data_IF_869155724381
#
_entry.id   IF_869155724381
#
_cell.length_a   1.000
_cell.length_b   1.000
_cell.length_c   1.000
_cell.angle_alpha   90.00
_cell.angle_beta   90.00
_cell.angle_gamma   90.00
#
_symmetry.space_group_name_H-M   'P 1'
#
loop_
_entity.id
_entity.type
_entity.pdbx_description
1 polymer ?
#
# COMPACT_ATOMS: atom_id res chain seq x y z
N UNK A 1 23.29 -0.03 16.07
CA UNK A 1 22.02 -1.05 16.85
C UNK A 1 20.67 -0.01 16.39
N UNK A 2 20.22 0.15 14.87
CA UNK A 2 19.05 1.21 15.08
C UNK A 2 17.97 0.62 14.52
N UNK A 3 17.86 -0.54 14.61
CA UNK A 3 16.37 -1.03 14.03
C UNK A 3 15.51 -1.65 14.44
N UNK A 4 15.06 -2.02 16.21
CA UNK A 4 14.01 -1.99 17.23
C UNK A 4 14.03 -0.58 16.97
N UNK A 5 14.55 0.67 17.22
CA UNK A 5 14.38 1.67 17.83
C UNK A 5 13.36 2.74 16.94
N UNK A 6 12.65 2.78 15.22
CA UNK A 6 11.99 3.12 14.73
C UNK A 6 10.98 2.56 14.88
N UNK A 7 10.42 1.22 14.65
CA UNK A 7 9.26 0.91 14.76
C UNK A 7 7.80 1.29 16.52
N UNK A 8 8.99 0.68 17.26
CA UNK A 8 8.52 0.98 18.54
C UNK A 8 8.79 2.32 19.27
N UNK A 9 9.12 3.06 18.38
CA UNK A 9 8.70 4.46 18.94
C UNK A 9 7.67 5.49 18.19
N UNK A 10 6.98 4.50 16.81
CA UNK A 10 5.92 4.98 16.49
C UNK A 10 4.89 4.34 17.34
N UNK A 11 4.31 3.45 17.62
CA UNK A 11 3.46 3.10 18.35
C UNK A 11 2.85 3.75 19.66
N UNK A 12 3.96 4.80 19.92
CA UNK A 12 3.57 5.59 21.43
C UNK A 12 3.72 7.02 20.90
N UNK A 13 4.28 7.56 20.03
CA UNK A 13 4.04 9.09 19.81
C UNK A 13 2.20 9.50 19.92
N UNK A 14 1.97 9.77 20.81
CA UNK A 14 0.82 10.46 20.91
C UNK A 14 0.57 12.20 20.09
N UNK A 15 -0.26 12.41 19.41
CA UNK A 15 -0.30 13.45 18.68
C UNK A 15 0.03 14.46 19.55
N UNK A 16 0.87 16.17 19.20
CA UNK A 16 0.72 17.33 19.96
C UNK A 16 -0.36 16.80 20.51
N UNK A 17 -0.17 17.33 22.12
CA UNK A 17 -1.61 17.53 22.93
C UNK A 17 -2.93 18.83 21.83
N UNK A 18 -3.44 18.13 21.58
CA UNK A 18 -4.84 18.75 21.05
C UNK A 18 -5.43 18.40 19.98
N UNK A 19 -4.18 17.79 19.32
CA UNK A 19 -4.86 16.97 17.59
C UNK A 19 -5.31 15.59 18.05
N UNK A 20 -6.84 15.64 17.76
CA UNK A 20 -7.39 14.35 17.58
C UNK A 20 -6.77 13.39 16.23
N UNK A 21 -6.17 12.61 16.77
CA UNK A 21 -5.80 11.31 15.89
C UNK A 21 -6.84 10.76 15.47
N UNK A 22 -7.91 10.61 15.75
CA UNK A 22 -8.95 9.66 15.21
C UNK A 22 -9.61 10.74 14.01
N UNK A 23 -9.64 11.51 14.19
CA UNK A 23 -10.63 12.93 13.40
C UNK A 23 -9.42 13.14 12.29
N UNK A 24 -8.11 12.99 12.27
CA UNK A 24 -6.88 12.94 11.36
C UNK A 24 -7.46 12.05 10.22
N UNK A 25 -7.43 12.99 8.82
CA UNK A 25 -7.00 12.59 7.25
C UNK A 25 -6.16 11.46 7.44
N UNK A 26 -6.68 10.45 6.26
CA UNK A 26 -5.36 9.41 6.49
C UNK A 26 -4.50 10.38 5.65
N UNK A 27 -4.18 11.20 4.83
CA UNK A 27 -3.16 12.32 4.34
C UNK A 27 -2.14 12.64 5.58
N UNK A 28 -2.89 13.57 6.29
CA UNK A 28 -2.35 13.63 7.73
C UNK A 28 -1.55 13.02 8.67
N UNK A 29 -2.11 12.00 9.07
CA UNK A 29 -1.64 10.36 9.69
C UNK A 29 -0.48 10.35 8.95
N UNK A 30 -0.26 9.85 7.57
CA UNK A 30 0.86 9.31 6.82
C UNK A 30 1.67 10.58 6.98
N UNK A 31 1.48 11.83 6.66
CA UNK A 31 2.27 12.83 6.74
C UNK A 31 3.45 12.55 8.50
N UNK A 32 2.75 12.41 9.07
CA UNK A 32 2.64 12.71 10.74
C UNK A 32 3.73 11.74 11.13
N UNK A 33 3.25 10.39 10.19
CA UNK A 33 4.70 9.05 10.72
C UNK A 33 6.13 9.36 9.82
N UNK A 34 6.12 10.62 9.00
CA UNK A 34 7.17 10.71 8.21
C UNK A 34 7.62 10.01 7.66
N UNK A 35 7.31 9.33 6.73
CA UNK A 35 8.15 8.67 5.91
C UNK A 35 8.46 9.37 4.65
N UNK A 36 9.24 8.78 3.92
CA UNK A 36 9.91 9.78 3.28
C UNK A 36 9.37 9.36 1.33
N UNK A 37 8.64 8.06 1.53
CA UNK A 37 8.06 7.84 0.55
C UNK A 37 6.73 7.18 1.09
N UNK A 38 5.56 7.26 0.32
CA UNK A 38 4.63 5.92 0.52
C UNK A 38 3.90 5.77 -0.79
N UNK A 39 3.02 4.40 -0.89
CA UNK A 39 2.73 4.14 -2.02
C UNK A 39 3.18 2.73 -2.21
N UNK A 40 2.50 1.89 -3.21
CA UNK A 40 2.70 0.68 -3.10
C UNK A 40 3.19 0.49 -4.35
N UNK A 41 4.05 -0.72 -4.58
CA UNK A 41 4.55 -1.39 -5.85
C UNK A 41 3.59 -2.23 -6.82
N UNK A 42 3.56 -2.15 -8.20
CA UNK A 42 2.86 -2.45 -8.88
C UNK A 42 3.53 -3.17 -9.67
N UNK A 43 2.91 -4.61 -9.61
CA UNK A 43 3.24 -5.57 -10.78
C UNK A 43 2.10 -5.73 -11.89
N UNK A 44 2.38 -4.81 -12.49
CA UNK A 44 1.52 -5.14 -13.90
C UNK A 44 1.61 -6.75 -14.86
N UNK A 45 0.28 -7.79 -14.27
CA UNK A 45 0.90 -9.02 -15.34
C UNK A 45 0.30 -9.40 -16.27
N UNK A 46 -0.45 -8.50 -17.37
CA UNK A 46 -1.18 -8.15 -18.17
C UNK A 46 -0.66 -7.25 -19.15
N UNK A 47 -0.18 -7.76 -20.26
CA UNK A 47 0.16 -6.83 -21.37
C UNK A 47 -0.19 -6.93 -23.24
N UNK A 48 -1.42 -7.36 -23.21
CA UNK A 48 -2.19 -7.73 -24.39
C UNK A 48 -2.46 -6.17 -24.53
N UNK A 49 -2.76 -5.55 -25.61
CA UNK A 49 -3.01 -4.38 -26.28
C UNK A 49 -4.67 -3.85 -25.80
N UNK A 50 -5.34 -5.10 -25.55
CA UNK A 50 -6.97 -4.78 -25.40
C UNK A 50 -7.19 -4.14 -24.13
N UNK A 51 -6.25 -4.63 -23.24
CA UNK A 51 -5.92 -4.39 -21.87
C UNK A 51 -4.97 -2.77 -21.52
N UNK A 52 -4.70 -2.29 -22.66
CA UNK A 52 -3.97 -0.89 -22.52
C UNK A 52 -4.98 0.10 -21.80
N UNK A 53 -6.18 -0.04 -22.59
CA UNK A 53 -7.21 0.86 -21.96
C UNK A 53 -7.71 1.06 -20.57
N UNK A 54 -7.54 0.03 -19.75
CA UNK A 54 -7.88 0.01 -18.46
C UNK A 54 -6.42 0.47 -17.54
N UNK A 55 -5.43 -0.22 -18.34
CA UNK A 55 -4.19 -0.15 -17.63
C UNK A 55 -4.10 2.00 -17.90
N UNK A 56 -4.53 2.33 -18.59
CA UNK A 56 -4.56 3.94 -18.76
C UNK A 56 -5.28 4.55 -17.88
N UNK A 57 -6.24 3.90 -17.53
CA UNK A 57 -7.42 4.25 -16.37
C UNK A 57 -7.05 4.40 -15.16
N UNK A 58 -6.33 3.37 -14.88
CA UNK A 58 -5.20 3.14 -13.33
C UNK A 58 -4.30 4.18 -13.30
N UNK A 59 -3.69 4.32 -14.10
CA UNK A 59 -2.34 5.69 -14.11
C UNK A 59 -3.27 6.91 -13.98
N UNK A 60 -4.68 7.23 -14.70
CA UNK A 60 -5.19 7.94 -14.66
C UNK A 60 -5.84 8.24 -12.67
N UNK A 61 -6.25 7.05 -12.51
CA UNK A 61 -6.48 6.91 -11.10
C UNK A 61 -5.93 8.09 -9.99
N UNK A 62 -4.54 6.96 -10.49
CA UNK A 62 -3.42 7.60 -9.29
C UNK A 62 -2.98 9.12 -9.80
N UNK A 63 -2.95 9.24 -10.74
CA UNK A 63 -2.43 10.68 -11.17
C UNK A 63 -3.54 11.38 -10.33
N UNK A 64 -5.04 11.87 -10.73
CA UNK A 64 -6.00 11.98 -10.00
C UNK A 64 -5.90 12.44 -8.66
N UNK A 65 -5.61 11.14 -8.09
CA UNK A 65 -5.14 11.09 -6.49
C UNK A 65 -3.88 11.83 -6.25
N UNK A 66 -2.98 12.01 -6.63
CA UNK A 66 -2.05 13.04 -6.51
C UNK A 66 -2.54 14.35 -6.64
N UNK A 67 -2.96 14.60 -7.79
CA UNK A 67 -3.36 16.07 -7.84
C UNK A 67 -4.62 16.45 -6.84
N UNK A 68 -5.69 15.72 -6.40
CA UNK A 68 -6.59 15.52 -4.94
C UNK A 68 -5.88 15.91 -4.41
N UNK A 69 -4.61 15.46 -3.96
CA UNK A 69 -4.33 15.42 -2.35
C UNK A 69 -3.34 16.97 -2.41
N UNK A 70 -3.00 17.30 -3.66
CA UNK A 70 -1.60 17.96 -3.55
C UNK A 70 -2.47 19.21 -3.69
N UNK A 71 -3.84 19.20 -4.10
CA UNK A 71 -4.66 21.07 -4.17
C UNK A 71 -6.02 21.07 -2.88
N UNK A 72 -6.16 19.54 -2.42
CA UNK A 72 -6.88 19.50 -1.51
C UNK A 72 -6.78 18.76 -0.25
N UNK A 73 -5.98 18.26 -0.01
CA UNK A 73 -5.81 17.81 1.48
C UNK A 73 -4.76 18.64 2.41
N UNK A 74 -5.32 18.08 3.56
CA UNK A 74 -4.99 18.92 4.97
C UNK A 74 -3.48 18.60 5.04
N UNK A 75 -3.05 17.73 4.33
CA UNK A 75 -1.49 17.18 4.03
C UNK A 75 -0.29 17.11 2.57
N UNK A 76 -0.96 18.44 2.25
CA UNK A 76 -0.59 18.82 0.40
C UNK A 76 1.19 18.25 0.11
N UNK A 77 1.88 17.87 1.46
CA UNK A 77 3.48 17.86 1.20
C UNK A 77 3.73 16.36 1.04
N UNK A 78 2.41 15.53 1.21
CA UNK A 78 2.62 13.67 0.76
C UNK A 78 2.14 13.34 -0.43
N UNK A 79 1.68 14.46 -1.22
CA UNK A 79 1.61 14.03 -2.44
C UNK A 79 2.93 13.92 -3.31
N UNK A 80 3.68 15.09 -3.05
CA UNK A 80 5.44 14.91 -3.20
C UNK A 80 6.18 13.48 -2.92
N UNK A 81 5.50 13.01 -2.32
CA UNK A 81 6.13 11.72 -1.24
C UNK A 81 5.29 10.46 -1.70
N UNK A 82 4.32 10.96 -2.77
CA UNK A 82 3.79 9.64 -3.17
C UNK A 82 4.50 8.75 -4.23
N UNK A 83 4.95 7.47 -4.15
CA UNK A 83 5.66 6.86 -5.22
C UNK A 83 5.27 5.54 -5.34
N UNK A 84 4.36 5.38 -6.79
CA UNK A 84 4.13 4.17 -7.19
C UNK A 84 5.09 3.35 -8.11
N UNK A 85 5.91 2.17 -7.53
CA UNK A 85 6.69 1.65 -8.56
C UNK A 85 6.28 0.27 -9.02
N UNK A 86 6.66 0.30 -10.68
CA UNK A 86 6.67 -0.81 -11.67
C UNK A 86 7.32 -1.62 -11.66
N UNK A 87 7.07 -2.74 -10.59
CA UNK A 87 8.10 -3.83 -10.57
C UNK A 87 7.58 -4.74 -11.79
N UNK A 88 8.74 -5.47 -12.24
CA UNK A 88 8.61 -6.49 -13.75
C UNK A 88 8.49 -8.22 -12.77
N UNK A 89 8.44 -8.13 -11.43
CA UNK A 89 7.94 -9.70 -11.07
C UNK A 89 7.36 -9.63 -9.77
N UNK A 90 6.53 -10.54 -9.75
CA UNK A 90 5.25 -10.82 -8.44
C UNK A 90 6.07 -10.27 -7.10
N UNK A 91 7.34 -10.87 -7.57
CA UNK A 91 8.53 -10.94 -5.72
C UNK A 91 8.94 -9.53 -5.98
N UNK A 92 8.37 -8.49 -5.21
CA UNK A 92 9.06 -7.12 -5.06
C UNK A 92 9.89 -7.48 -3.67
N UNK A 93 10.17 -8.58 -3.43
CA UNK A 93 11.24 -8.50 -2.19
C UNK A 93 12.34 -8.25 -2.37
N UNK A 94 13.33 -8.85 -3.85
CA UNK A 94 14.17 -7.82 -4.09
C UNK A 94 14.61 -6.89 -4.40
N UNK A 95 13.34 -6.15 -4.93
CA UNK A 95 13.38 -4.61 -4.63
C UNK A 95 13.11 -3.70 -3.63
N UNK A 96 12.66 -4.66 -2.77
CA UNK A 96 11.86 -3.77 -1.09
C UNK A 96 13.64 -3.87 -0.54
N UNK A 97 14.40 -4.94 -0.87
CA UNK A 97 15.90 -5.09 -0.04
C UNK A 97 16.65 -3.90 -0.54
N UNK A 98 16.34 -3.25 -1.63
CA UNK A 98 17.60 -2.38 -2.75
C UNK A 98 16.59 -0.64 -2.10
N UNK A 99 15.95 -0.77 -2.15
CA UNK A 99 14.73 0.61 -1.44
C UNK A 99 14.83 0.90 -0.16
N UNK A 100 14.90 -0.17 0.89
CA UNK A 100 15.08 0.24 1.99
C UNK A 100 16.29 -0.84 2.74
N UNK A 101 17.68 -0.65 2.61
CA UNK A 101 18.71 -1.28 2.99
C UNK A 101 18.87 -1.15 4.60
N UNK A 102 18.06 -0.17 5.08
CA UNK A 102 18.62 -0.54 6.38
C UNK A 102 17.82 -1.32 7.71
N UNK A 103 16.49 -1.96 6.41
CA UNK A 103 16.16 -3.14 7.34
C UNK A 103 15.84 -4.62 6.89
N UNK A 104 16.51 -5.10 7.73
CA UNK A 104 16.37 -6.67 7.12
C UNK A 104 15.50 -6.88 6.88
N UNK A 105 15.01 -6.96 5.64
CA UNK A 105 13.39 -7.82 5.28
C UNK A 105 13.05 -9.15 5.00
N UNK A 106 14.11 -9.73 5.41
CA UNK A 106 14.15 -11.29 5.55
C UNK A 106 14.10 -11.57 7.35
N UNK A 107 14.14 -10.87 8.20
CA UNK A 107 14.02 -11.13 9.27
C UNK A 107 12.40 -11.48 9.80
N UNK A 108 12.41 -12.96 10.54
CA UNK A 108 10.87 -13.09 11.09
C UNK A 108 10.38 -12.32 12.32
N UNK A 109 11.70 -11.92 12.63
CA UNK A 109 11.12 -10.90 13.77
C UNK A 109 10.96 -10.00 13.61
N UNK A 110 10.84 -9.12 12.60
CA UNK A 110 9.93 -8.09 12.15
C UNK A 110 8.68 -7.73 12.20
N UNK A 111 7.66 -7.33 13.04
CA UNK A 111 6.70 -7.11 13.14
C UNK A 111 5.70 -6.12 11.71
N UNK A 112 6.11 -5.32 11.75
CA UNK A 112 5.60 -4.98 10.27
C UNK A 112 6.69 -4.31 9.41
N UNK A 113 6.88 -4.26 7.90
CA UNK A 113 7.79 -3.99 7.47
C UNK A 113 7.46 -2.24 6.66
N UNK A 114 5.82 -2.06 7.05
CA UNK A 114 5.29 -0.68 6.42
C UNK A 114 4.50 -1.16 5.27
N UNK A 115 3.57 -0.67 4.94
CA UNK A 115 2.43 -0.78 3.67
C UNK A 115 3.42 -0.99 2.88
N UNK A 116 4.43 -0.11 2.33
CA UNK A 116 4.63 -0.61 1.16
C UNK A 116 5.99 -1.42 0.78
N UNK A 117 6.37 -2.04 1.34
CA UNK A 117 7.37 -3.17 1.45
C UNK A 117 6.48 -4.73 1.75
N UNK A 118 5.65 -4.52 2.73
CA UNK A 118 4.32 -5.69 2.89
C UNK A 118 3.69 -5.97 2.17
N UNK A 119 3.41 -4.94 1.25
CA UNK A 119 1.90 -5.15 0.38
C UNK A 119 2.20 -4.76 -1.06
N UNK A 120 1.50 -5.04 -2.32
CA UNK A 120 2.11 -4.86 -3.36
C UNK A 120 0.38 -5.36 -4.31
N UNK A 121 0.64 -4.07 -5.14
CA UNK A 121 -0.83 -4.29 -6.02
C UNK A 121 -0.75 -4.93 -7.29
N UNK A 122 -1.16 -6.12 -7.44
CA UNK A 122 -1.14 -7.47 -8.56
C UNK A 122 -2.28 -6.38 -9.69
N UNK A 123 -2.07 -6.28 -10.80
CA UNK A 123 -2.66 -5.53 -11.86
C UNK A 123 -2.94 -6.89 -13.51
N UNK A 124 -4.04 -7.13 -13.27
CA UNK A 124 -4.28 -8.13 -14.34
C UNK A 124 -5.02 -7.33 -14.79
N UNK A 125 -5.01 -7.86 -16.32
CA UNK A 125 -6.25 -6.30 -17.37
C UNK A 125 -7.93 -7.10 -17.24
N UNK A 126 -8.21 -8.22 -16.32
CA UNK A 126 -9.49 -8.67 -16.56
C UNK A 126 -9.90 -7.53 -15.20
N UNK A 127 -9.20 -7.30 -14.47
CA UNK A 127 -9.27 -6.87 -13.26
C UNK A 127 -9.39 -5.62 -13.28
N UNK A 128 -8.65 -4.83 -14.12
CA UNK A 128 -8.94 -3.87 -14.46
C UNK A 128 -10.23 -3.22 -15.15
N UNK A 129 -10.31 -4.39 -16.20
CA UNK A 129 -12.11 -3.89 -16.92
C UNK A 129 -13.15 -3.88 -16.03
N UNK A 130 -12.92 -5.08 -14.57
CA UNK A 130 -13.68 -5.08 -13.67
C UNK A 130 -13.68 -3.84 -12.74
N UNK A 131 -12.85 -3.12 -13.02
CA UNK A 131 -12.72 -2.29 -11.77
C UNK A 131 -12.14 -2.53 -10.51
N UNK A 132 -11.27 -3.70 -10.45
CA UNK A 132 -10.78 -4.14 -9.57
C UNK A 132 -9.09 -4.70 -9.71
N UNK A 133 -8.47 -4.35 -8.96
CA UNK A 133 -7.03 -4.98 -8.81
C UNK A 133 -6.86 -6.46 -7.59
N UNK A 134 -5.84 -6.74 -7.73
CA UNK A 134 -5.22 -7.44 -6.42
C UNK A 134 -4.10 -6.80 -5.62
N UNK A 135 -4.42 -6.75 -4.37
CA UNK A 135 -3.69 -6.55 -3.33
C UNK A 135 -3.10 -7.90 -2.95
N UNK A 136 -1.79 -7.78 -2.04
CA UNK A 136 -0.88 -9.13 -2.61
C UNK A 136 -0.10 -8.98 -0.96
N UNK A 137 0.15 -10.05 -0.24
CA UNK A 137 1.43 -9.82 0.51
C UNK A 137 2.54 -10.41 0.41
N UNK A 138 3.15 -9.76 0.41
CA UNK A 138 4.97 -9.72 0.02
C UNK A 138 5.27 -11.16 0.57
N UNK A 139 5.33 -11.09 1.86
CA UNK A 139 5.74 -12.08 2.84
C UNK A 139 5.16 -13.17 3.80
N UNK A 140 4.03 -14.01 2.99
CA UNK A 140 3.85 -15.25 3.46
C UNK A 140 4.58 -16.17 4.34
N UNK A 141 3.75 -16.10 5.32
CA UNK A 141 4.25 -17.04 6.36
C UNK A 141 5.00 -18.47 6.12
N UNK A 142 4.43 -19.02 5.19
CA UNK A 142 4.88 -20.45 4.04
C UNK A 142 4.80 -20.24 2.62
N UNK A 143 5.91 -20.38 2.10
CA UNK A 143 6.23 -20.79 0.51
C UNK A 143 4.65 -21.47 -0.15
N UNK A 144 4.24 -20.87 -1.00
CA UNK A 144 2.72 -20.87 -1.41
C UNK A 144 1.30 -21.15 -0.92
N UNK A 145 1.40 -20.38 0.12
CA UNK A 145 0.16 -19.76 1.13
C UNK A 145 0.36 -18.10 0.44
N UNK A 146 0.48 -17.95 -0.85
CA UNK A 146 0.16 -16.38 -1.40
C UNK A 146 -1.08 -15.64 -0.98
N UNK A 147 -1.67 -15.17 0.24
CA UNK A 147 -2.94 -14.52 -0.02
C UNK A 147 -3.31 -13.49 -0.45
N UNK A 148 -4.10 -13.25 -1.26
CA UNK A 148 -4.38 -11.65 -1.90
C UNK A 148 -5.97 -11.71 -1.86
N UNK A 149 -6.50 -10.50 -2.09
CA UNK A 149 -8.05 -10.56 -2.34
C UNK A 149 -8.13 -9.31 -3.34
N UNK A 150 -9.24 -9.08 -4.01
CA UNK A 150 -9.71 -8.02 -4.85
C UNK A 150 -10.21 -6.94 -4.11
N UNK A 151 -9.53 -5.58 -4.73
CA UNK A 151 -9.58 -4.28 -3.82
C UNK A 151 -10.32 -3.58 -5.23
N UNK A 152 -11.26 -2.43 -4.96
CA UNK A 152 -11.92 -1.60 -6.13
C UNK A 152 -10.24 -0.48 -6.41
N UNK A 153 -10.02 -0.66 -7.72
CA UNK A 153 -9.34 0.49 -7.68
C UNK A 153 -9.22 1.88 -6.75
N UNK A 154 -10.61 2.37 -6.94
CA UNK A 154 -10.99 3.75 -6.24
C UNK A 154 -10.76 3.68 -4.98
N UNK A 155 -10.65 2.20 -4.12
CA UNK A 155 -10.10 2.05 -2.90
C UNK A 155 -7.92 1.99 -2.49
N UNK A 156 -7.76 2.10 -3.49
CA UNK A 156 -6.05 2.25 -3.93
C UNK A 156 -5.92 3.71 -3.90
N UNK A 157 -5.09 3.98 -2.28
CA UNK A 157 -4.78 5.68 -1.79
C UNK A 157 -4.18 5.65 -0.99
N UNK A 158 -4.73 6.59 0.09
CA UNK A 158 -3.95 7.44 1.49
C UNK A 158 -4.61 6.27 2.48
N UNK A 159 -5.97 6.33 2.56
CA UNK A 159 -6.71 5.31 3.55
C UNK A 159 -6.26 3.88 3.63
N UNK A 160 -6.00 3.37 2.37
CA UNK A 160 -5.56 2.21 2.28
C UNK A 160 -3.74 1.89 2.48
N UNK A 161 -3.22 2.53 2.29
CA UNK A 161 -1.87 2.61 2.43
C UNK A 161 -1.77 2.74 3.77
N UNK A 162 -2.62 3.63 5.06
CA UNK A 162 -2.34 4.08 6.37
C UNK A 162 -2.76 2.51 7.14
N UNK A 163 -3.75 2.26 6.77
CA UNK A 163 -4.78 0.98 7.43
C UNK A 163 -3.44 -0.28 7.25
N UNK A 164 -3.11 -0.40 6.13
CA UNK A 164 -1.80 -1.64 5.88
C UNK A 164 -0.61 -1.31 6.71
N UNK A 165 -0.39 -0.11 7.27
CA UNK A 165 0.42 0.00 7.86
C UNK A 165 0.65 -0.95 9.35
N UNK A 166 -0.36 -1.06 9.78
CA UNK A 166 -0.79 -2.62 10.81
C UNK A 166 -0.98 -4.20 10.40
N UNK A 167 -0.35 -4.80 10.07
CA UNK A 167 -0.55 -5.98 9.44
C UNK A 167 -1.35 -6.73 9.60
N UNK A 168 -2.42 -6.98 11.06
CA UNK A 168 -2.98 -7.21 11.88
C UNK A 168 -4.56 -6.82 10.82
N UNK A 169 -4.45 -5.86 10.26
CA UNK A 169 -5.64 -5.34 9.84
C UNK A 169 -5.75 -6.05 8.24
N UNK A 170 -4.66 -6.98 7.98
CA UNK A 170 -5.27 -7.66 6.59
C UNK A 170 -5.92 -8.64 6.79
N UNK A 171 -6.00 -9.36 8.24
CA UNK A 171 -7.02 -10.52 8.30
C UNK A 171 -8.25 -9.91 8.93
N UNK A 172 -8.45 -8.47 9.42
CA UNK A 172 -9.45 -8.19 9.19
C UNK A 172 -10.52 -7.64 7.87
N UNK A 173 -9.76 -7.66 7.03
CA UNK A 173 -10.38 -7.34 5.76
C UNK A 173 -10.21 -8.33 4.52
N UNK A 174 -9.34 -9.47 4.72
CA UNK A 174 -9.04 -10.17 3.74
C UNK A 174 -10.52 -10.92 3.55
N UNK A 175 -10.79 -11.27 2.17
CA UNK A 175 -12.05 -11.57 1.62
C UNK A 175 -10.66 -12.27 0.70
N UNK A 176 -10.31 -13.87 0.54
CA UNK A 176 -10.47 -14.98 -0.57
C UNK A 176 -11.04 -14.52 -2.19
N UNK A 177 -10.17 -14.40 -3.10
CA UNK A 177 -10.52 -14.14 -4.15
C UNK A 177 -11.62 -14.64 -5.23
N UNK A 178 -11.96 -16.13 -4.74
CA UNK A 178 -13.00 -16.98 -4.70
C UNK A 178 -14.13 -16.36 -4.36
N UNK A 179 -14.51 -15.44 -3.03
CA UNK A 179 -15.53 -15.42 -2.32
C UNK A 179 -15.70 -14.04 -2.69
N UNK A 180 -15.00 -12.72 -3.44
CA UNK A 180 -15.41 -12.30 -4.47
C UNK A 180 -14.33 -10.59 -3.74
N UNK A 181 -14.85 -9.55 -3.81
CA UNK A 181 -14.56 -8.13 -3.77
C UNK A 181 -14.26 -8.63 -1.92
N UNK A 182 -13.23 -7.56 -1.41
CA UNK A 182 -13.29 -7.25 -0.28
C UNK A 182 -14.44 -6.26 0.40
N UNK A 183 -15.45 -6.72 1.18
CA UNK A 183 -16.71 -6.27 1.68
C UNK A 183 -16.55 -4.56 1.93
N UNK A 184 -14.89 -4.03 2.27
CA UNK A 184 -14.87 -3.20 3.13
C UNK A 184 -15.03 -1.75 2.78
N UNK A 185 -15.51 -0.70 2.69
CA UNK A 185 -15.90 0.47 2.09
C UNK A 185 -14.68 1.12 2.40
N UNK A 186 -13.47 1.12 1.57
CA UNK A 186 -12.60 1.96 1.20
C UNK A 186 -13.03 3.36 0.39
#
# INVERSE_FOLDING_TARGET
>A
MSSTAQLAAQEQQTPPSGVDWEKLSAEAKIQWCGEDKWGFVIYRCSYAKEFDGGWDDFKRHIQRMHESIASQSDAPAIANKMDFVLSKTPRSRAWARADNPVVDMDDPQIMSRGARYEFFLKVDGEGLWSGYVGLVQGWPLSPGDEDWMKIRVSSVGSELYYQLGYPEVWYAYYTPPEDGLSTTGW
#
